data_IF_403134533991
#
_entry.id   IF_403134533991
#
_cell.length_a   1.000
_cell.length_b   1.000
_cell.length_c   1.000
_cell.angle_alpha   90.00
_cell.angle_beta   90.00
_cell.angle_gamma   90.00
#
_symmetry.space_group_name_H-M   'P 1'
#
loop_
_entity.id
_entity.type
_entity.pdbx_description
1 polymer ?
#
# COMPACT_ATOMS: atom_id res chain seq x y z
N UNK A 1 2.98 18.88 -0.15
CA UNK A 1 3.43 17.91 0.39
C UNK A 1 5.21 17.31 0.11
N UNK A 2 5.72 16.75 1.56
CA UNK A 2 6.86 16.15 1.28
C UNK A 2 6.82 14.39 0.67
N UNK A 3 8.03 13.84 0.49
CA UNK A 3 7.80 12.52 -0.36
C UNK A 3 7.45 11.67 1.08
N UNK A 4 7.44 11.71 2.45
CA UNK A 4 6.62 10.71 3.00
C UNK A 4 5.16 11.17 2.91
N UNK A 5 4.97 12.11 3.05
CA UNK A 5 3.23 12.70 2.96
C UNK A 5 2.99 11.93 1.60
N UNK A 6 3.46 12.34 1.04
CA UNK A 6 2.95 12.06 -0.62
C UNK A 6 2.87 10.38 -0.51
N UNK A 7 3.54 9.63 -0.06
CA UNK A 7 3.99 7.97 0.32
C UNK A 7 2.27 7.44 1.17
N UNK A 8 1.89 7.94 2.08
CA UNK A 8 0.95 7.87 2.35
C UNK A 8 -0.65 8.51 2.13
N UNK A 9 -0.28 9.69 1.37
CA UNK A 9 -1.74 10.08 0.99
C UNK A 9 -1.68 9.29 -0.46
N UNK A 10 -1.10 8.45 -1.07
CA UNK A 10 -1.44 7.28 -2.05
C UNK A 10 -2.38 6.25 -1.15
N UNK A 11 -1.38 5.82 -0.25
CA UNK A 11 -2.07 4.61 0.72
C UNK A 11 -3.19 5.14 0.77
N UNK A 12 -3.37 6.12 1.62
CA UNK A 12 -5.08 6.51 2.49
C UNK A 12 -6.06 6.70 1.20
N UNK A 13 -5.52 6.81 0.36
CA UNK A 13 -6.55 6.79 -0.91
C UNK A 13 -7.78 5.75 -1.79
N UNK A 14 -7.21 4.49 -1.16
CA UNK A 14 -8.18 3.33 -1.18
C UNK A 14 -9.67 3.99 -0.24
N UNK A 15 -9.67 3.90 0.53
CA UNK A 15 -10.60 3.93 1.46
C UNK A 15 -10.75 3.38 2.71
N UNK A 16 -9.40 2.80 2.79
CA UNK A 16 -9.06 2.17 4.06
C UNK A 16 -7.84 3.26 4.58
N UNK A 17 -8.42 2.69 6.24
CA UNK A 17 -7.23 3.25 7.04
C UNK A 17 -5.64 2.77 6.54
N UNK A 18 -4.58 3.61 6.51
CA UNK A 18 -2.99 2.99 5.75
C UNK A 18 -2.33 3.62 7.13
N UNK A 19 -1.18 2.81 7.48
CA UNK A 19 0.02 3.01 8.77
C UNK A 19 1.22 2.91 8.18
N UNK A 20 1.96 3.64 8.23
CA UNK A 20 3.57 3.16 8.22
C UNK A 20 3.50 2.24 9.33
N UNK A 21 4.62 1.07 8.40
CA UNK A 21 4.48 -0.22 9.23
C UNK A 21 5.24 -0.21 10.49
N UNK A 22 5.73 0.80 10.54
CA UNK A 22 6.74 1.04 11.85
C UNK A 22 6.29 1.88 13.25
N UNK A 23 4.51 1.85 12.56
CA UNK A 23 3.84 2.82 13.56
C UNK A 23 2.37 2.64 13.50
N UNK A 24 2.19 1.02 13.53
CA UNK A 24 1.05 0.52 13.33
C UNK A 24 0.52 0.65 15.33
N UNK A 25 -0.86 1.15 14.93
CA UNK A 25 -1.23 1.44 16.57
C UNK A 25 -2.04 -0.06 16.69
N UNK A 26 -1.65 -0.26 17.90
CA UNK A 26 -2.57 -1.92 18.09
C UNK A 26 -4.16 -1.73 17.91
N UNK A 27 -4.53 -0.84 18.52
CA UNK A 27 -6.30 -0.80 17.80
C UNK A 27 -6.43 -0.97 16.45
N UNK A 28 -5.13 -1.15 15.39
CA UNK A 28 -6.16 -1.68 13.89
C UNK A 28 -5.98 -3.26 13.93
N UNK A 29 -5.25 -4.02 14.24
CA UNK A 29 -5.07 -5.42 14.67
C UNK A 29 -6.03 -5.84 15.38
N UNK A 30 -6.81 -5.50 16.63
CA UNK A 30 -8.21 -4.93 17.12
C UNK A 30 -9.51 -4.97 16.35
N UNK A 31 -9.31 -3.89 15.84
CA UNK A 31 -10.47 -3.66 15.27
C UNK A 31 -10.76 -4.39 13.78
N UNK A 32 -9.37 -4.83 13.47
CA UNK A 32 -9.49 -6.00 12.06
C UNK A 32 -9.85 -7.28 12.68
N UNK A 33 -10.21 -7.97 14.37
CA UNK A 33 -10.45 -8.92 14.12
C UNK A 33 -11.69 -9.08 14.71
N UNK A 34 -11.87 -8.03 15.58
CA UNK A 34 -13.52 -7.52 16.58
C UNK A 34 -14.18 -6.47 15.58
N UNK A 35 -14.07 -6.09 14.63
CA UNK A 35 -15.13 -5.46 14.00
C UNK A 35 -15.08 -5.54 12.51
N UNK A 36 -14.19 -6.51 12.14
CA UNK A 36 -13.88 -6.17 10.44
C UNK A 36 -13.39 -5.20 9.37
N UNK A 37 -12.50 -4.68 10.55
CA UNK A 37 -11.98 -3.24 9.49
C UNK A 37 -10.89 -3.23 9.09
N UNK A 38 -10.59 -3.50 7.87
CA UNK A 38 -9.48 -3.85 6.92
C UNK A 38 -8.47 -2.20 6.92
N UNK A 39 -6.82 -2.47 6.66
CA UNK A 39 -6.45 -1.50 6.94
C UNK A 39 -5.14 -1.94 5.94
N UNK A 40 -4.22 -1.03 5.38
CA UNK A 40 -2.92 -1.34 4.94
C UNK A 40 -1.71 -0.77 5.53
N UNK A 41 -0.69 -1.43 5.91
CA UNK A 41 0.24 -1.34 6.60
C UNK A 41 1.31 -0.83 4.99
N UNK A 42 2.32 0.17 5.30
CA UNK A 42 3.13 0.51 3.72
C UNK A 42 4.21 0.80 4.51
N UNK A 43 5.57 0.12 3.60
CA UNK A 43 7.14 1.08 3.52
C UNK A 43 7.12 2.07 3.13
N UNK A 44 8.22 2.94 3.91
CA UNK A 44 8.39 4.28 3.61
C UNK A 44 10.16 4.26 3.31
N UNK A 45 10.34 4.48 1.62
CA UNK A 45 11.87 4.78 1.35
C UNK A 45 11.69 5.51 0.29
N UNK A 46 12.62 6.49 0.22
CA UNK A 46 12.68 7.88 -0.66
C UNK A 46 14.08 7.75 -0.97
N UNK A 47 14.28 8.56 -2.11
CA UNK A 47 15.40 8.73 -2.93
C UNK A 47 15.10 10.13 -3.69
N UNK A 48 15.88 10.14 -4.81
CA UNK A 48 16.53 11.29 -5.83
C UNK A 48 15.51 10.72 -7.23
N UNK A 49 15.61 11.94 -7.79
CA UNK A 49 15.67 11.64 -9.70
C UNK A 49 16.82 10.98 -10.31
N UNK A 50 16.66 10.14 -10.87
CA UNK A 50 17.02 9.10 -11.66
C UNK A 50 17.38 7.58 -10.74
N UNK A 51 16.50 7.72 -9.98
CA UNK A 51 16.71 6.20 -9.10
C UNK A 51 15.24 5.83 -8.79
N UNK A 52 15.38 4.90 -9.39
CA UNK A 52 14.10 3.98 -9.23
C UNK A 52 13.67 3.06 -7.74
N UNK A 53 12.60 3.09 -7.16
CA UNK A 53 13.10 2.24 -5.92
C UNK A 53 11.40 1.42 -5.41
N UNK A 54 11.72 0.69 -5.05
CA UNK A 54 10.65 -0.38 -4.50
C UNK A 54 10.10 0.59 -3.25
N UNK A 55 8.33 0.65 -3.42
CA UNK A 55 7.56 0.43 -2.60
C UNK A 55 6.50 -0.65 -2.18
N UNK A 56 6.20 -0.86 -0.99
CA UNK A 56 5.14 -2.04 -0.65
C UNK A 56 4.61 -1.68 0.28
N UNK A 57 3.47 -1.63 0.15
CA UNK A 57 2.06 -2.19 0.78
C UNK A 57 1.29 -3.29 1.28
N UNK A 58 0.88 -3.73 2.33
CA UNK A 58 0.10 -5.46 3.09
C UNK A 58 -1.51 -4.89 3.54
N UNK A 59 -2.10 -5.37 2.46
CA UNK A 59 -3.92 -4.99 2.61
C UNK A 59 -4.06 -6.33 4.05
N UNK A 60 -4.42 -5.96 4.46
CA UNK A 60 -5.33 -6.93 5.86
C UNK A 60 -6.66 -6.79 5.77
N UNK A 61 -7.04 -7.92 5.93
CA UNK A 61 -8.74 -8.30 5.88
C UNK A 61 -9.05 -9.74 6.87
N UNK A 62 -9.86 -9.44 7.28
CA UNK A 62 -10.66 -10.52 8.48
C UNK A 62 -11.47 -11.06 7.47
N UNK A 63 -11.22 -12.14 7.00
CA UNK A 63 -12.51 -12.78 6.13
C UNK A 63 -12.29 -14.22 5.77
N UNK A 64 -12.83 -15.49 5.58
CA UNK A 64 -12.47 -16.82 5.52
C UNK A 64 -12.40 -16.81 3.55
N UNK A 65 -12.80 -15.37 2.69
CA UNK A 65 -12.84 -15.68 1.53
C UNK A 65 -11.43 -14.43 0.82
N UNK A 66 -10.57 -14.69 -0.21
CA UNK A 66 -10.23 -13.66 -0.53
C UNK A 66 -10.76 -12.77 -1.65
N UNK A 67 -12.45 -13.17 -1.75
CA UNK A 67 -12.68 -12.07 -2.74
C UNK A 67 -12.76 -10.73 -2.71
N UNK A 68 -12.69 -9.80 -1.22
CA UNK A 68 -12.68 -8.89 -1.04
C UNK A 68 -11.20 -8.07 -1.11
N UNK A 69 -10.51 -8.51 -0.29
CA UNK A 69 -9.00 -8.31 -0.37
C UNK A 69 -8.59 -8.01 -2.07
N UNK A 70 -8.91 -9.20 -2.93
CA UNK A 70 -8.45 -9.01 -4.08
C UNK A 70 -8.95 -8.13 -4.68
N UNK A 71 -10.30 -7.97 -4.47
CA UNK A 71 -10.81 -6.69 -5.20
C UNK A 71 -10.32 -5.52 -5.04
N UNK A 72 -9.89 -5.36 -3.75
CA UNK A 72 -8.98 -3.92 -3.18
C UNK A 72 -7.70 -4.10 -4.26
N UNK A 73 -7.40 -5.27 -4.41
CA UNK A 73 -5.81 -5.08 -4.98
C UNK A 73 -5.73 -4.32 -6.53
N UNK A 74 -6.94 -5.50 -6.80
CA UNK A 74 -7.26 -4.90 -8.38
C UNK A 74 -7.77 -3.50 -8.58
N UNK A 75 -8.41 -2.83 -7.41
CA UNK A 75 -8.56 -1.02 -7.58
C UNK A 75 -7.52 -0.44 -7.47
N UNK A 76 -6.62 -0.68 -6.31
CA UNK A 76 -5.17 -0.19 -6.86
C UNK A 76 -4.66 -0.24 -7.85
N UNK A 77 -4.49 -1.57 -8.49
CA UNK A 77 -3.73 -1.72 -9.79
C UNK A 77 -4.53 -1.00 -11.02
N UNK A 78 -5.77 -0.95 -11.23
CA UNK A 78 -6.80 -0.08 -11.89
C UNK A 78 -6.57 1.55 -11.61
N UNK A 79 -6.54 1.98 -10.49
CA UNK A 79 -5.96 3.23 -10.74
C UNK A 79 -4.23 3.74 -11.13
N UNK A 80 -3.64 2.88 -10.89
CA UNK A 80 -2.02 3.26 -11.24
C UNK A 80 -2.32 2.81 -12.91
N UNK A 81 -2.93 1.92 -13.53
CA UNK A 81 -3.09 1.26 -15.10
C UNK A 81 -2.03 1.47 -15.36
N UNK A 82 -1.81 1.06 -16.76
CA UNK A 82 0.15 0.62 -17.31
C UNK A 82 0.97 1.33 -17.14
N UNK A 83 0.71 2.59 -17.09
CA UNK A 83 1.73 3.70 -17.17
C UNK A 83 1.87 4.09 -15.72
N UNK A 84 1.38 4.27 -14.43
CA UNK A 84 1.37 4.30 -13.13
C UNK A 84 0.63 6.22 -13.18
N UNK A 85 0.93 6.17 -11.75
CA UNK A 85 0.61 7.64 -11.39
C UNK A 85 1.51 8.75 -11.20
N UNK A 86 0.79 10.30 -11.07
CA UNK A 86 2.40 11.25 -11.02
C UNK A 86 1.85 12.19 -9.82
N UNK A 87 2.44 11.85 -8.47
CA UNK A 87 1.79 12.68 -7.61
C UNK A 87 2.27 14.06 -7.17
N UNK A 88 2.10 15.64 -7.01
CA UNK A 88 2.85 16.24 -6.59
C UNK A 88 3.49 16.23 -5.25
N UNK A 89 4.56 16.97 -5.60
CA UNK A 89 5.43 17.25 -4.37
C UNK A 89 5.68 18.70 -4.47
N UNK A 90 6.18 19.30 -3.09
CA UNK A 90 6.62 20.99 -3.16
C UNK A 90 7.20 20.77 -3.91
N UNK A 91 8.42 20.41 -3.99
CA UNK A 91 9.63 20.57 -4.84
C UNK A 91 9.99 19.58 -6.38
N UNK A 92 8.88 18.65 -6.43
CA UNK A 92 8.68 18.30 -8.02
C UNK A 92 7.57 17.54 -7.96
N UNK A 93 7.60 16.10 -8.46
CA UNK A 93 6.41 15.13 -8.36
C UNK A 93 7.09 13.32 -7.82
N UNK A 94 6.04 12.46 -7.50
CA UNK A 94 6.73 11.20 -7.31
C UNK A 94 5.92 10.73 -8.57
N UNK A 95 6.25 9.88 -9.02
CA UNK A 95 5.97 8.64 -10.19
C UNK A 95 5.97 7.48 -9.16
N UNK A 96 4.23 6.85 -9.33
CA UNK A 96 4.53 5.60 -9.05
C UNK A 96 3.98 4.87 -9.62
N UNK A 97 4.08 3.48 -10.36
CA UNK A 97 3.57 2.67 -11.15
C UNK A 97 3.78 1.13 -10.51
N UNK A 98 3.14 -0.15 -10.59
CA UNK A 98 3.27 -1.07 -10.48
C UNK A 98 4.47 -1.77 -10.51
N UNK A 99 4.62 -2.49 -9.58
CA UNK A 99 5.85 -3.72 -9.22
C UNK A 99 5.37 -4.82 -10.18
N UNK A 100 6.39 -5.75 -9.60
CA UNK A 100 6.32 -7.44 -10.47
C UNK A 100 6.90 -8.31 -9.77
N UNK A 101 6.08 -9.13 -9.23
CA UNK A 101 5.10 -9.15 -9.34
C UNK A 101 4.24 -8.16 -8.45
N UNK A 102 2.97 -7.61 -8.89
CA UNK A 102 2.02 -6.20 -8.37
C UNK A 102 1.47 -7.45 -6.95
N UNK A 103 0.86 -8.01 -7.11
CA UNK A 103 0.10 -8.40 -5.64
C UNK A 103 0.69 -9.68 -5.94
N UNK A 104 0.43 -10.73 -4.49
CA UNK A 104 0.83 -11.98 -3.81
C UNK A 104 0.40 -11.92 -2.51
N UNK A 105 -0.42 -12.83 -2.75
CA UNK A 105 -1.09 -13.94 -1.47
C UNK A 105 -0.30 -13.80 -0.30
N UNK A 106 -0.24 -13.08 1.08
CA UNK A 106 0.58 -13.69 1.67
C UNK A 106 0.22 -14.83 3.18
N UNK A 107 0.86 -16.13 3.66
CA UNK A 107 -0.25 -16.62 4.75
C UNK A 107 -0.16 -16.10 5.54
N UNK A 108 -0.86 -16.27 6.62
CA UNK A 108 -1.24 -16.01 7.74
C UNK A 108 -1.07 -17.33 8.92
N UNK A 109 -0.05 -18.43 9.39
CA UNK A 109 -0.01 -19.67 9.77
C UNK A 109 -0.71 -19.65 10.83
N UNK A 110 -1.19 -18.61 11.90
CA UNK A 110 -1.35 -18.69 13.05
C UNK A 110 -2.72 -18.49 13.15
N UNK A 111 -3.44 -17.74 11.85
CA UNK A 111 -4.71 -17.74 11.63
C UNK A 111 -5.13 -17.70 10.17
N UNK A 112 -5.91 -18.90 9.83
CA UNK A 112 -6.12 -18.41 8.68
C UNK A 112 -7.85 -17.69 7.69
N UNK A 113 -8.61 -16.88 8.94
CA UNK A 113 -9.30 -16.09 8.81
C UNK A 113 -8.48 -14.85 8.14
N UNK A 114 -7.22 -14.21 8.68
CA UNK A 114 -6.74 -13.19 8.46
C UNK A 114 -5.92 -13.00 6.78
N UNK A 115 -6.55 -12.71 6.25
CA UNK A 115 -5.95 -12.66 4.69
C UNK A 115 -5.47 -10.96 4.10
N UNK A 116 -3.69 -11.64 3.72
CA UNK A 116 -2.93 -10.65 3.69
C UNK A 116 -2.60 -10.46 2.03
N UNK A 117 -2.66 -9.26 1.83
CA UNK A 117 -2.01 -9.07 0.50
C UNK A 117 -1.03 -8.31 0.51
N UNK A 118 0.33 -9.33 -0.24
CA UNK A 118 1.53 -7.91 -0.65
C UNK A 118 1.15 -7.31 -2.04
N UNK A 119 1.53 -6.13 -1.91
CA UNK A 119 1.25 -4.96 -2.89
C UNK A 119 2.88 -4.23 -2.96
N UNK A 120 3.53 -4.92 -4.48
CA UNK A 120 4.61 -4.29 -4.75
C UNK A 120 4.49 -2.94 -5.78
N UNK A 121 5.22 -1.88 -5.61
CA UNK A 121 5.22 -0.79 -6.32
C UNK A 121 6.74 -0.63 -6.88
N UNK A 122 7.09 0.22 -7.77
CA UNK A 122 8.23 1.31 -7.96
C UNK A 122 7.79 2.50 -8.36
N UNK A 123 8.94 3.58 -7.65
CA UNK A 123 8.45 4.50 -7.91
C UNK A 123 9.83 5.66 -7.88
N UNK A 124 9.35 6.54 -8.53
CA UNK A 124 10.80 7.62 -8.76
C UNK A 124 10.14 8.94 -8.16
N UNK A 125 11.42 9.21 -7.54
CA UNK A 125 10.83 10.50 -6.70
C UNK A 125 11.78 11.64 -8.03
N UNK A 126 11.20 11.98 -8.85
CA UNK A 126 11.52 13.11 -9.81
C UNK A 126 11.68 14.77 -8.96
N UNK A 127 12.91 14.74 -8.02
CA UNK A 127 13.13 15.99 -7.47
C UNK A 127 14.58 15.58 -7.02
N UNK A 128 15.04 16.61 -6.29
CA UNK A 128 16.25 16.06 -5.39
C UNK A 128 16.10 15.32 -3.91
#
# INVERSE_FOLDING_TARGET
MDKSQAIHRFWSGFGLDAYDENTVPDEALNRLMNENVPYITYSVSTDSIGNVVNLSGILWYHSSSWAGISKKAEQIADYLGLGGQVIPLDSGYLWIARGTPFSQRMPEPENDTVRKIYINLQAEFLTR
#
